data_IF_260972199300
#
_entry.id   IF_260972199300
#
_cell.length_a   1.000
_cell.length_b   1.000
_cell.length_c   1.000
_cell.angle_alpha   90.00
_cell.angle_beta   90.00
_cell.angle_gamma   90.00
#
_symmetry.space_group_name_H-M   'P 1'
#
loop_
_entity.id
_entity.type
_entity.pdbx_description
1 polymer ?
#
# COMPACT_ATOMS: atom_id res chain seq x y z
N UNK A 1 -41.82 59.45 38.50
CA UNK A 1 -40.41 59.30 38.95
C UNK A 1 -39.46 59.08 37.85
N UNK A 2 -38.63 60.07 37.67
CA UNK A 2 -37.15 60.50 38.78
C UNK A 2 -36.49 58.98 38.94
N UNK A 3 -35.24 58.25 38.54
CA UNK A 3 -34.52 59.53 38.18
C UNK A 3 -33.21 58.56 37.84
N UNK A 4 -32.22 58.87 36.40
CA UNK A 4 -31.18 58.43 36.30
C UNK A 4 -30.43 57.27 36.70
N UNK A 5 -29.60 56.66 35.58
CA UNK A 5 -27.96 56.31 35.54
C UNK A 5 -27.47 56.40 34.44
N UNK A 6 -26.65 56.89 33.79
CA UNK A 6 -25.74 57.03 32.66
C UNK A 6 -24.39 56.39 33.44
N UNK A 7 -24.13 55.50 32.62
CA UNK A 7 -22.82 55.44 32.56
C UNK A 7 -22.25 54.62 31.84
N UNK A 8 -20.74 55.57 31.55
CA UNK A 8 -20.09 56.24 30.12
C UNK A 8 -18.87 55.16 29.84
N UNK A 9 -18.84 54.90 28.33
CA UNK A 9 -17.65 54.47 27.77
C UNK A 9 -16.96 53.16 28.24
N UNK A 10 -16.98 52.26 26.62
CA UNK A 10 -15.37 52.40 25.91
C UNK A 10 -15.82 51.80 24.91
N UNK A 11 -15.10 52.78 24.01
CA UNK A 11 -14.90 52.05 22.64
C UNK A 11 -13.76 51.67 22.37
N UNK A 12 -13.15 50.03 22.27
CA UNK A 12 -11.96 49.64 21.75
C UNK A 12 -11.99 48.96 20.35
N UNK A 13 -11.47 49.88 19.42
CA UNK A 13 -11.42 49.14 18.30
C UNK A 13 -10.06 48.81 18.32
N UNK A 14 -9.66 47.67 18.29
CA UNK A 14 -7.55 46.90 17.74
C UNK A 14 -8.16 46.19 16.77
N UNK A 15 -7.84 46.71 15.32
CA UNK A 15 -7.68 45.31 13.95
C UNK A 15 -6.40 45.49 14.05
N UNK A 16 -6.39 43.30 13.97
CA UNK A 16 -4.62 43.68 13.43
C UNK A 16 -4.94 42.35 12.72
N UNK A 17 -4.74 42.28 11.53
CA UNK A 17 -4.30 40.74 10.70
C UNK A 17 -3.08 40.04 11.22
N UNK A 18 -3.13 38.68 11.32
CA UNK A 18 -2.18 38.01 11.05
C UNK A 18 -2.80 37.08 10.61
N UNK A 19 -3.02 36.92 9.20
CA UNK A 19 -2.91 35.98 8.63
C UNK A 19 -2.27 34.62 8.21
N UNK A 20 -2.76 33.33 9.29
CA UNK A 20 -2.17 32.40 9.01
C UNK A 20 -1.88 31.69 8.21
N UNK A 21 -0.88 32.04 7.19
CA UNK A 21 -0.30 31.26 5.91
C UNK A 21 -0.08 29.92 6.24
N UNK A 22 -1.19 28.75 6.07
CA UNK A 22 -0.32 27.51 6.65
C UNK A 22 0.12 26.98 5.71
N UNK A 23 1.50 26.87 6.06
CA UNK A 23 2.73 26.44 5.47
C UNK A 23 2.63 25.18 5.15
N UNK A 24 2.13 24.41 3.75
CA UNK A 24 2.08 23.08 3.62
C UNK A 24 3.27 22.90 4.23
N UNK A 25 3.05 21.90 5.63
CA UNK A 25 4.41 21.20 5.96
C UNK A 25 5.51 20.71 4.99
N UNK A 26 6.66 20.65 4.92
CA UNK A 26 7.61 20.72 4.00
C UNK A 26 7.41 19.34 3.66
N UNK A 27 7.34 18.90 2.28
CA UNK A 27 7.53 17.83 1.24
C UNK A 27 8.96 18.00 1.51
N UNK A 28 9.89 18.34 1.89
CA UNK A 28 11.19 18.16 1.91
C UNK A 28 11.55 17.69 0.70
N UNK A 29 11.69 18.77 -0.60
CA UNK A 29 12.16 18.36 -2.29
C UNK A 29 13.35 16.93 -1.82
N UNK A 30 12.76 15.75 -1.93
CA UNK A 30 13.60 14.99 -2.27
C UNK A 30 14.37 14.33 -3.72
N UNK A 31 14.48 15.58 -4.43
CA UNK A 31 14.69 15.67 -5.40
C UNK A 31 15.86 15.57 -5.79
N UNK A 32 16.15 14.33 -6.35
CA UNK A 32 17.59 13.14 -7.03
C UNK A 32 17.93 12.25 -5.38
N UNK A 33 16.95 12.67 -4.78
CA UNK A 33 17.19 10.88 -3.63
C UNK A 33 17.39 9.66 -4.80
N UNK A 34 18.38 9.05 -4.36
CA UNK A 34 18.95 7.97 -5.39
C UNK A 34 19.00 6.81 -4.12
N UNK A 35 18.94 5.65 -4.42
CA UNK A 35 18.83 4.22 -3.52
C UNK A 35 19.24 3.38 -4.36
N UNK A 36 20.15 2.23 -4.15
CA UNK A 36 20.85 1.20 -4.70
C UNK A 36 20.33 -0.14 -3.60
N UNK A 37 19.53 -0.43 -4.04
CA UNK A 37 19.17 -1.45 -2.55
C UNK A 37 19.63 -2.98 -3.10
N UNK A 38 19.85 -3.65 -2.25
CA UNK A 38 20.57 -4.67 -2.95
C UNK A 38 19.95 -5.68 -1.37
N UNK A 39 19.34 -7.19 -1.92
CA UNK A 39 19.29 -8.07 -0.71
C UNK A 39 18.86 -9.37 -1.45
N UNK A 40 20.06 -10.80 -1.06
CA UNK A 40 19.74 -12.34 -1.52
C UNK A 40 20.24 -12.07 -2.72
N UNK A 41 21.33 -11.27 -3.32
CA UNK A 41 21.67 -11.63 -4.70
C UNK A 41 21.04 -11.25 -6.09
N UNK A 42 19.51 -10.17 -5.47
CA UNK A 42 18.79 -9.38 -5.71
C UNK A 42 19.22 -7.46 -5.75
N UNK A 43 19.41 -6.80 -6.81
CA UNK A 43 19.38 -5.46 -6.76
C UNK A 43 18.78 -4.52 -8.11
N UNK A 44 18.72 -3.46 -7.32
CA UNK A 44 18.58 -1.78 -8.38
C UNK A 44 18.96 -0.87 -8.01
N UNK A 45 18.86 -0.03 -8.98
CA UNK A 45 18.65 1.53 -9.03
C UNK A 45 17.57 2.32 -9.15
N UNK A 46 17.63 3.11 -7.87
CA UNK A 46 16.24 3.69 -7.71
C UNK A 46 16.63 5.21 -7.66
N UNK A 47 15.91 5.90 -8.90
CA UNK A 47 16.26 7.22 -8.84
C UNK A 47 14.83 7.92 -8.14
N UNK A 48 14.30 8.93 -7.70
CA UNK A 48 13.11 9.58 -7.58
C UNK A 48 13.26 10.88 -7.81
N UNK A 49 12.56 11.49 -8.46
CA UNK A 49 12.04 12.94 -8.83
C UNK A 49 11.18 13.48 -8.38
N UNK A 50 11.15 14.86 -9.03
CA UNK A 50 9.82 15.08 -8.21
C UNK A 50 9.00 14.13 -7.91
N UNK A 51 7.54 14.72 -6.48
CA UNK A 51 7.18 14.29 -5.77
C UNK A 51 7.00 12.45 -5.22
N UNK A 52 8.27 12.32 -5.22
CA UNK A 52 8.90 10.94 -4.82
C UNK A 52 8.49 9.71 -6.05
N UNK A 53 8.59 10.09 -6.91
CA UNK A 53 7.95 9.56 -8.18
C UNK A 53 8.98 8.08 -8.79
N UNK A 54 9.45 7.17 -8.05
CA UNK A 54 10.80 6.12 -8.58
C UNK A 54 10.64 5.49 -10.18
N UNK A 55 11.93 6.32 -10.67
CA UNK A 55 12.52 5.43 -11.65
C UNK A 55 13.53 4.08 -11.49
N UNK A 56 12.91 3.07 -11.82
CA UNK A 56 13.91 2.27 -11.47
C UNK A 56 14.63 1.39 -12.47
N UNK A 57 16.02 1.25 -12.36
CA UNK A 57 16.78 0.47 -13.45
C UNK A 57 17.35 -1.00 -12.62
N UNK A 58 17.68 -2.23 -13.50
CA UNK A 58 18.19 -3.36 -13.05
C UNK A 58 18.42 -3.94 -14.54
N UNK A 59 19.41 -5.15 -14.29
CA UNK A 59 19.63 -5.75 -14.82
C UNK A 59 18.71 -7.23 -15.47
N UNK A 60 18.03 -7.56 -14.63
CA UNK A 60 17.41 -8.26 -15.60
C UNK A 60 15.12 -8.64 -14.70
N UNK A 61 14.55 -8.96 -14.94
CA UNK A 61 13.02 -9.05 -14.53
C UNK A 61 12.54 -9.75 -12.93
N UNK A 62 13.79 -9.85 -12.24
CA UNK A 62 13.79 -10.55 -10.89
C UNK A 62 14.17 -9.25 -9.99
N UNK A 63 15.39 -8.61 -10.75
CA UNK A 63 15.71 -7.16 -10.32
C UNK A 63 15.25 -6.23 -9.75
N UNK A 64 14.40 -6.29 -11.38
CA UNK A 64 13.35 -5.14 -11.66
C UNK A 64 12.02 -4.97 -10.79
N UNK A 65 11.91 -6.68 -10.43
CA UNK A 65 10.91 -6.97 -9.67
C UNK A 65 10.98 -6.50 -8.08
N UNK A 66 12.58 -6.91 -7.89
CA UNK A 66 12.95 -6.39 -6.68
C UNK A 66 13.09 -4.97 -6.53
N UNK A 67 13.83 -4.33 -7.08
CA UNK A 67 13.46 -2.36 -7.33
C UNK A 67 12.09 -2.15 -6.85
N UNK A 68 11.00 -2.65 -7.58
CA UNK A 68 9.51 -2.54 -8.15
C UNK A 68 9.06 -2.24 -6.24
N UNK A 69 9.06 -3.87 -5.85
CA UNK A 69 8.87 -4.36 -4.77
C UNK A 69 9.00 -3.09 -3.34
N UNK A 70 10.56 -2.96 -3.21
CA UNK A 70 11.10 -1.86 -2.33
C UNK A 70 10.89 -0.29 -2.80
N UNK A 71 10.57 0.10 -3.72
CA UNK A 71 9.50 1.55 -3.69
C UNK A 71 8.93 1.36 -3.58
N UNK A 72 7.97 0.58 -4.13
CA UNK A 72 6.21 0.71 -3.47
C UNK A 72 6.13 0.12 -1.99
N UNK A 73 7.23 -0.36 -1.18
CA UNK A 73 7.49 -0.60 0.24
C UNK A 73 7.33 0.55 0.92
N UNK A 74 8.59 1.22 0.49
CA UNK A 74 9.08 2.66 1.04
C UNK A 74 7.95 3.71 0.67
N UNK A 75 7.17 3.85 0.14
CA UNK A 75 5.81 4.64 -0.15
C UNK A 75 4.44 4.08 0.50
N UNK A 76 4.39 3.05 0.48
CA UNK A 76 2.88 2.94 0.71
C UNK A 76 2.92 1.13 1.36
N UNK A 77 3.75 1.19 2.18
CA UNK A 77 3.67 -0.39 2.90
C UNK A 77 2.28 -0.89 3.37
N UNK A 78 1.35 0.55 4.29
CA UNK A 78 0.11 -0.03 4.76
C UNK A 78 -0.78 -0.82 4.18
N UNK A 79 -1.03 0.08 2.41
CA UNK A 79 -1.73 -0.41 1.61
C UNK A 79 -1.12 -1.54 0.91
N UNK A 80 -0.43 -1.79 1.10
CA UNK A 80 0.27 -2.89 0.52
C UNK A 80 0.33 -4.13 1.27
N UNK A 81 0.30 -3.90 2.64
CA UNK A 81 0.14 -5.21 3.87
C UNK A 81 -1.62 -5.15 3.98
N UNK A 82 -2.28 -4.18 3.87
CA UNK A 82 -3.93 -4.40 4.07
C UNK A 82 -4.05 -5.01 2.35
N UNK A 83 -3.85 -4.86 1.60
CA UNK A 83 -4.05 -5.87 0.50
C UNK A 83 -3.63 -7.42 0.48
N UNK A 84 -2.18 -7.84 1.16
CA UNK A 84 -2.01 -9.00 1.12
C UNK A 84 -2.88 -9.71 2.66
N UNK A 85 -3.67 -9.22 3.27
CA UNK A 85 -4.30 -9.63 4.13
C UNK A 85 -5.88 -10.02 3.50
N UNK A 86 -6.06 -9.05 2.62
CA UNK A 86 -7.15 -9.39 1.60
C UNK A 86 -6.98 -10.77 0.91
N UNK A 87 -5.81 -10.92 -0.03
CA UNK A 87 -6.09 -12.22 -0.36
C UNK A 87 -5.16 -13.42 -0.06
N UNK A 88 -4.57 -13.05 1.20
CA UNK A 88 -4.82 -14.45 2.50
C UNK A 88 -6.34 -14.55 3.22
N UNK A 89 -7.18 -14.13 2.61
CA UNK A 89 -8.65 -13.82 3.86
C UNK A 89 -8.68 -13.99 4.92
N UNK A 90 -7.78 -12.58 5.38
CA UNK A 90 -7.79 -12.57 6.92
C UNK A 90 -8.25 -11.39 7.27
N UNK A 91 -9.00 -10.60 6.64
CA UNK A 91 -9.85 -8.91 7.00
C UNK A 91 -10.58 -9.65 7.98
N UNK A 92 -11.11 -10.38 8.19
CA UNK A 92 -11.99 -10.49 9.55
C UNK A 92 -11.45 -10.94 10.92
N UNK A 93 -9.88 -11.36 10.83
CA UNK A 93 -9.03 -11.40 11.70
C UNK A 93 -8.67 -10.07 12.41
N UNK A 94 -8.40 -9.20 11.45
CA UNK A 94 -7.66 -8.00 11.62
C UNK A 94 -8.06 -7.10 11.62
N UNK A 95 -8.79 -7.02 11.14
CA UNK A 95 -10.39 -5.26 10.89
C UNK A 95 -11.46 -5.44 11.20
N UNK A 96 -12.22 -7.10 11.67
CA UNK A 96 -13.59 -7.30 12.47
C UNK A 96 -14.33 -7.91 10.69
N UNK A 97 -15.11 -9.03 10.90
CA UNK A 97 -16.00 -9.83 9.95
C UNK A 97 -17.15 -8.72 9.77
N UNK A 98 -17.78 -7.75 9.97
CA UNK A 98 -18.60 -6.93 9.68
C UNK A 98 -17.94 -5.34 8.43
N UNK A 99 -17.11 -5.37 8.76
CA UNK A 99 -16.54 -3.90 8.15
C UNK A 99 -16.11 -4.32 6.68
N UNK A 100 -15.82 -2.79 5.65
CA UNK A 100 -15.59 -3.55 4.49
C UNK A 100 -14.04 -3.36 3.81
N UNK A 101 -13.66 -4.04 3.10
CA UNK A 101 -12.58 -3.85 2.43
C UNK A 101 -12.15 -2.38 1.62
N UNK A 102 -11.27 -1.93 1.24
CA UNK A 102 -10.82 -1.44 0.73
C UNK A 102 -11.09 -0.57 -0.65
N UNK A 103 -12.28 -1.72 -1.52
CA UNK A 103 -12.76 -1.94 -2.75
C UNK A 103 -11.02 -2.19 -3.32
N UNK A 104 -10.30 -2.21 -3.23
CA UNK A 104 -9.07 -1.78 -4.54
C UNK A 104 -9.18 -3.30 -5.09
N UNK A 105 -9.61 -4.29 -4.01
CA UNK A 105 -8.67 -5.97 -4.40
C UNK A 105 -10.04 -6.78 -3.82
N UNK A 106 -11.01 -6.13 -3.87
CA UNK A 106 -12.23 -6.98 -2.87
C UNK A 106 -13.64 -6.09 -3.51
N UNK A 107 -14.91 -6.82 -4.23
CA UNK A 107 -16.08 -5.83 -4.42
C UNK A 107 -17.06 -6.53 -3.35
N UNK A 108 -16.37 -7.12 -2.33
CA UNK A 108 -17.39 -7.89 -1.01
C UNK A 108 -17.66 -6.10 -0.46
N UNK A 109 -19.29 -6.43 0.62
CA UNK A 109 -19.57 -6.00 0.83
C UNK A 109 -19.09 -5.84 2.44
N UNK A 110 -18.79 -6.90 3.08
CA UNK A 110 -18.18 -7.45 4.30
C UNK A 110 -16.59 -8.03 3.92
N UNK A 111 -15.72 -7.71 5.17
CA UNK A 111 -15.35 -8.87 4.97
C UNK A 111 -14.86 -10.03 5.31
N UNK A 112 -16.36 -10.76 5.81
CA UNK A 112 -16.27 -12.03 6.29
C UNK A 112 -16.59 -12.45 4.73
N UNK A 113 -17.26 -11.80 3.82
CA UNK A 113 -17.82 -12.30 2.65
C UNK A 113 -15.92 -12.15 1.92
N UNK A 114 -15.29 -11.51 1.59
CA UNK A 114 -14.26 -10.96 0.94
C UNK A 114 -13.30 -12.78 1.78
N UNK A 115 -13.01 -12.79 2.71
CA UNK A 115 -12.56 -13.50 3.26
C UNK A 115 -13.05 -15.31 2.74
N UNK A 116 -13.97 -15.43 2.64
CA UNK A 116 -14.83 -16.09 2.06
C UNK A 116 -13.90 -16.98 0.82
N UNK A 117 -14.31 -16.02 -0.50
CA UNK A 117 -13.78 -15.59 -1.64
C UNK A 117 -12.28 -16.32 -0.89
N UNK A 118 -11.59 -15.35 -1.00
CA UNK A 118 -10.11 -15.48 -1.07
C UNK A 118 -9.51 -16.45 -0.23
N UNK A 119 -10.11 -17.40 0.48
CA UNK A 119 -9.79 -18.68 1.56
C UNK A 119 -10.65 -19.42 0.30
N UNK A 120 -11.46 -19.60 -0.27
CA UNK A 120 -11.82 -20.06 -1.31
C UNK A 120 -10.72 -20.64 -2.50
N UNK A 121 -10.29 -19.44 -3.21
CA UNK A 121 -9.18 -19.61 -4.18
C UNK A 121 -7.88 -20.13 -4.01
N UNK A 122 -7.43 -19.87 -2.49
CA UNK A 122 -6.25 -20.65 -1.90
C UNK A 122 -6.50 -21.71 -1.76
N UNK A 123 -7.62 -22.30 -1.18
CA UNK A 123 -7.90 -23.71 -0.73
C UNK A 123 -7.96 -24.45 -1.85
N UNK A 124 -8.65 -24.29 -2.79
CA UNK A 124 -8.68 -24.42 -4.44
C UNK A 124 -7.26 -24.47 -5.03
N UNK A 125 -6.02 -23.87 -4.39
CA UNK A 125 -5.17 -23.79 -5.71
C UNK A 125 -5.20 -23.30 -6.87
N UNK A 126 -5.84 -22.51 -6.77
CA UNK A 126 -6.29 -21.43 -8.13
C UNK A 126 -5.17 -20.74 -8.93
N UNK A 127 -4.44 -19.95 -8.30
CA UNK A 127 -3.22 -19.20 -8.39
C UNK A 127 -2.08 -19.89 -8.74
N UNK A 128 -1.88 -21.05 -8.00
CA UNK A 128 -0.68 -22.16 -8.00
C UNK A 128 -0.81 -23.06 -9.72
N UNK A 129 -2.18 -23.19 -9.81
CA UNK A 129 -2.17 -23.85 -10.73
C UNK A 129 -2.08 -22.68 -12.09
N UNK A 130 -2.61 -21.47 -12.39
CA UNK A 130 -2.37 -20.61 -12.95
C UNK A 130 -1.28 -20.20 -13.24
N UNK A 131 -0.35 -20.34 -12.09
CA UNK A 131 1.18 -20.27 -12.39
C UNK A 131 2.19 -20.92 -12.77
N UNK A 132 1.59 -22.25 -12.72
CA UNK A 132 2.30 -23.78 -13.09
C UNK A 132 1.91 -23.61 -14.76
N UNK A 133 0.79 -23.43 -15.65
CA UNK A 133 0.33 -23.32 -16.90
C UNK A 133 1.68 -22.61 -17.43
N UNK A 134 2.10 -23.39 -18.57
CA UNK A 134 2.81 -23.01 -19.53
C UNK A 134 2.40 -21.16 -20.78
N UNK A 135 3.36 -20.60 -21.05
CA UNK A 135 2.79 -19.35 -21.46
C UNK A 135 2.45 -19.49 -22.72
N UNK A 136 1.47 -19.11 -23.75
CA UNK A 136 0.72 -17.50 -23.36
C UNK A 136 -0.48 -18.32 -22.41
N UNK A 137 -0.85 -19.60 -22.08
CA UNK A 137 -2.02 -19.95 -21.02
C UNK A 137 -1.24 -18.91 -19.56
N UNK A 138 -0.98 -19.84 -18.98
CA UNK A 138 0.15 -18.83 -17.73
C UNK A 138 0.83 -17.86 -18.23
N UNK A 139 1.58 -17.50 -16.81
CA UNK A 139 2.56 -16.14 -16.95
C UNK A 139 3.65 -16.62 -17.87
N UNK A 140 4.07 -15.65 -18.24
CA UNK A 140 5.63 -15.31 -18.98
C UNK A 140 6.76 -16.02 -17.88
N UNK A 141 7.81 -16.27 -18.12
CA UNK A 141 9.53 -16.28 -17.06
C UNK A 141 9.78 -14.86 -16.36
N UNK A 142 9.39 -13.80 -17.30
CA UNK A 142 9.64 -12.65 -16.90
C UNK A 142 8.62 -12.36 -15.74
N UNK A 143 7.33 -12.55 -15.79
CA UNK A 143 6.38 -12.40 -15.27
C UNK A 143 6.19 -12.77 -13.62
N UNK A 144 6.85 -14.13 -13.90
CA UNK A 144 6.88 -15.35 -12.64
C UNK A 144 8.18 -14.19 -12.02
N UNK A 145 9.45 -14.00 -12.53
CA UNK A 145 10.73 -13.08 -12.06
C UNK A 145 10.39 -11.90 -11.59
N UNK A 146 9.13 -10.92 -12.08
CA UNK A 146 8.91 -10.15 -11.64
C UNK A 146 8.17 -10.11 -10.22
N UNK A 147 7.13 -10.96 -10.20
CA UNK A 147 6.81 -11.61 -9.12
C UNK A 147 7.65 -11.24 -7.77
N UNK A 148 8.11 -12.95 -7.95
CA UNK A 148 9.50 -13.31 -7.09
C UNK A 148 10.04 -12.06 -6.83
N UNK A 149 10.98 -11.05 -7.40
CA UNK A 149 11.56 -10.04 -7.27
C UNK A 149 10.45 -8.97 -6.70
N UNK A 150 9.40 -8.91 -6.66
CA UNK A 150 8.35 -7.53 -5.64
C UNK A 150 8.57 -8.40 -4.45
N UNK A 151 7.82 -9.33 -4.32
CA UNK A 151 8.24 -9.89 -2.89
C UNK A 151 9.11 -10.00 -2.55
N UNK A 152 10.47 -10.08 -3.10
CA UNK A 152 12.07 -10.05 -1.94
C UNK A 152 12.25 -8.54 -1.97
N UNK A 153 12.01 -7.67 -2.62
CA UNK A 153 11.67 -6.26 -2.66
C UNK A 153 11.07 -5.48 -1.50
N UNK A 154 10.30 -6.16 -1.41
CA UNK A 154 8.91 -5.66 -0.34
C UNK A 154 9.44 -6.35 1.19
N UNK A 155 10.12 -7.67 0.98
CA UNK A 155 10.22 -8.23 2.30
C UNK A 155 12.06 -7.17 2.94
N UNK A 156 12.60 -7.16 1.68
CA UNK A 156 13.86 -6.62 2.18
C UNK A 156 13.63 -5.14 2.58
N UNK A 157 13.09 -4.58 2.40
CA UNK A 157 12.54 -3.20 2.81
C UNK A 157 11.57 -2.69 4.27
N UNK A 158 10.94 -4.07 4.24
CA UNK A 158 10.42 -4.23 6.02
C UNK A 158 11.24 -4.99 7.12
N UNK A 159 12.60 -5.69 6.21
CA UNK A 159 13.80 -5.99 7.27
C UNK A 159 14.39 -4.65 7.75
N UNK A 160 14.67 -3.93 6.61
CA UNK A 160 15.72 -2.78 6.75
C UNK A 160 15.31 -1.47 7.77
N UNK A 161 13.86 -1.28 7.26
CA UNK A 161 12.98 0.09 8.02
C UNK A 161 12.46 -0.29 8.94
N UNK A 162 11.95 0.53 9.50
CA UNK A 162 10.62 0.75 10.72
C UNK A 162 9.54 1.13 10.52
N UNK A 163 8.39 0.65 10.54
CA UNK A 163 7.28 1.41 9.85
C UNK A 163 6.55 2.87 11.00
N UNK A 164 6.39 3.57 10.33
CA UNK A 164 6.60 4.85 11.32
C UNK A 164 4.99 5.35 10.58
N UNK A 165 4.46 4.73 9.59
CA UNK A 165 3.32 5.34 9.14
C UNK A 165 1.79 4.86 10.28
N UNK A 166 1.46 6.31 10.58
CA UNK A 166 0.45 5.68 11.61
C UNK A 166 -1.11 4.89 11.39
N UNK A 167 -1.04 4.53 9.87
CA UNK A 167 -2.35 3.76 9.73
C UNK A 167 -1.77 2.30 10.49
N UNK A 168 -0.41 1.56 10.16
CA UNK A 168 0.03 0.28 10.05
C UNK A 168 0.90 -0.13 11.66
N UNK A 169 1.54 1.48 11.84
CA UNK A 169 2.68 1.01 12.81
C UNK A 169 2.74 0.05 13.99
N UNK A 170 3.34 -1.28 13.95
CA UNK A 170 3.58 -1.83 15.48
C UNK A 170 2.43 -2.78 14.72
N UNK A 171 1.96 -3.08 13.68
CA UNK A 171 0.56 -3.77 13.22
C UNK A 171 1.20 -5.08 12.93
N UNK A 172 0.85 -6.39 13.29
CA UNK A 172 0.90 -7.74 12.93
C UNK A 172 0.86 -8.49 12.03
N UNK A 173 -0.32 -7.20 11.37
CA UNK A 173 -0.39 -7.80 9.64
C UNK A 173 0.30 -6.93 8.71
N UNK A 174 1.52 -6.45 9.00
CA UNK A 174 2.47 -5.92 8.46
C UNK A 174 3.65 -7.04 8.41
N UNK A 175 3.58 -8.03 7.47
CA UNK A 175 4.65 -9.09 7.79
C UNK A 175 5.29 -9.32 5.92
N UNK A 176 6.34 -9.83 6.06
CA UNK A 176 6.73 -10.91 4.78
C UNK A 176 5.64 -11.54 4.31
N UNK A 177 5.97 -11.58 2.49
CA UNK A 177 5.19 -12.06 1.83
C UNK A 177 5.82 -12.79 0.57
N UNK A 178 5.44 -13.74 0.41
CA UNK A 178 5.70 -14.78 -0.69
C UNK A 178 5.49 -14.73 -2.38
N UNK A 179 6.22 -15.17 -2.82
CA UNK A 179 5.60 -14.86 -4.45
C UNK A 179 4.29 -15.46 -4.99
N UNK A 180 4.02 -15.91 -4.21
CA UNK A 180 2.50 -16.60 -4.39
C UNK A 180 1.74 -14.99 -3.85
N UNK A 181 1.73 -14.69 -2.81
CA UNK A 181 1.14 -13.40 -2.19
C UNK A 181 0.99 -12.52 -3.58
N UNK A 182 2.08 -11.96 -3.98
CA UNK A 182 1.95 -11.12 -5.06
C UNK A 182 0.91 -11.64 -6.55
N UNK A 183 1.02 -13.12 -6.84
CA UNK A 183 0.57 -13.30 -7.47
C UNK A 183 -0.84 -13.58 -7.27
N UNK A 184 -1.19 -13.26 -6.08
CA UNK A 184 -2.95 -13.76 -5.70
C UNK A 184 -3.32 -12.26 -5.53
N UNK A 185 -2.71 -11.40 -5.30
CA UNK A 185 -3.23 -9.82 -5.87
C UNK A 185 -3.07 -9.29 -7.02
N UNK A 186 -2.35 -10.08 -7.88
CA UNK A 186 -2.76 -9.87 -9.27
C UNK A 186 -3.40 -10.48 -9.79
N UNK A 187 -3.91 -11.65 -9.46
CA UNK A 187 -5.09 -12.26 -9.64
C UNK A 187 -6.30 -11.60 -9.38
N UNK A 188 -6.37 -11.09 -8.08
CA UNK A 188 -7.32 -10.50 -7.23
C UNK A 188 -7.96 -9.38 -7.92
N UNK A 189 -6.55 -8.50 -9.11
CA UNK A 189 -6.86 -7.28 -9.84
C UNK A 189 -8.05 -7.64 -11.05
N UNK A 190 -7.23 -9.34 -11.60
CA UNK A 190 -7.58 -9.16 -12.53
C UNK A 190 -9.15 -10.31 -13.04
N UNK A 191 -9.33 -10.56 -11.46
CA UNK A 191 -10.87 -11.07 -11.19
C UNK A 191 -11.90 -9.42 -10.71
N UNK A 192 -11.70 -8.89 -10.49
CA UNK A 192 -12.15 -7.90 -9.58
C UNK A 192 -13.70 -7.80 -10.00
N UNK A 193 -13.62 -7.38 -11.35
CA UNK A 193 -14.95 -7.28 -12.44
C UNK A 193 -15.65 -8.45 -12.72
N UNK A 194 -15.19 -9.43 -12.48
CA UNK A 194 -15.78 -10.65 -12.67
C UNK A 194 -16.47 -11.84 -11.30
N UNK A 195 -15.79 -12.71 -11.09
CA UNK A 195 -15.71 -13.34 -9.91
C UNK A 195 -15.86 -12.62 -8.65
N UNK A 196 -14.90 -11.70 -8.80
CA UNK A 196 -14.71 -10.97 -7.50
C UNK A 196 -15.88 -9.61 -7.20
N UNK A 197 -16.69 -9.64 -7.85
CA UNK A 197 -18.28 -9.14 -7.34
C UNK A 197 -18.98 -10.01 -6.87
N UNK A 198 -18.89 -11.50 -6.63
CA UNK A 198 -19.73 -12.46 -6.28
C UNK A 198 -19.03 -12.48 -4.55
N UNK A 199 -18.21 -12.10 -4.71
CA UNK A 199 -17.40 -12.17 -3.22
C UNK A 199 -18.43 -11.10 -2.45
#
# INVERSE_FOLDING_TARGET
MRTTRFRRLLVAAVALLTGSAASPAAAASQHGRQEHPSHGGLSAVIRYTEYGIPHIVAEDYADLGFGTGWAQAADQVCTLADGFVTVRGERSRWFGAKAAPDFSLSSASTNLSSDLFFRGVRQSGTVERLLAEPAPRGPSRAAKDLNRGFAAGYNAWLRQHRVTDPACRGAAWVRPVTELDVAARLFAFAVLGGEGRAA
#
